data_IF_951433680130
#
_entry.id   IF_951433680130
#
_cell.length_a   1.000
_cell.length_b   1.000
_cell.length_c   1.000
_cell.angle_alpha   90.00
_cell.angle_beta   90.00
_cell.angle_gamma   90.00
#
_symmetry.space_group_name_H-M   'P 1'
#
loop_
_entity.id
_entity.type
_entity.pdbx_description
1 polymer ?
#
# COMPACT_ATOMS: atom_id res chain seq x y z
N UNK A 1 -1.68 7.24 -6.38
CA UNK A 1 -1.86 6.42 -5.09
C UNK A 1 -1.14 6.90 -4.42
N UNK A 2 -1.38 6.88 -3.15
CA UNK A 2 -0.27 6.48 -1.57
C UNK A 2 -0.43 6.01 -0.68
N UNK A 3 -0.31 5.09 0.03
CA UNK A 3 -0.18 4.12 0.99
C UNK A 3 1.21 4.42 2.04
N UNK A 4 0.91 4.32 3.05
CA UNK A 4 1.56 4.60 4.46
C UNK A 4 0.99 3.36 5.42
N UNK A 5 2.46 3.14 5.97
CA UNK A 5 2.25 2.63 7.35
C UNK A 5 2.43 3.03 8.56
N UNK A 6 1.80 3.13 9.66
CA UNK A 6 1.83 4.44 10.42
C UNK A 6 1.85 3.87 11.63
N UNK A 7 2.69 3.89 12.87
CA UNK A 7 3.24 3.09 13.83
C UNK A 7 2.17 3.62 14.95
N UNK A 8 1.74 2.97 15.53
CA UNK A 8 0.49 3.60 17.02
C UNK A 8 0.57 4.23 17.45
N UNK A 9 1.46 5.56 17.55
CA UNK A 9 1.52 6.56 18.38
C UNK A 9 1.10 7.37 16.95
N UNK A 10 0.79 7.31 15.48
CA UNK A 10 0.14 8.21 14.72
C UNK A 10 1.61 9.31 14.65
N UNK A 11 1.98 9.32 14.40
CA UNK A 11 3.32 10.69 14.52
C UNK A 11 4.71 10.01 13.50
N UNK A 12 4.57 8.77 13.48
CA UNK A 12 6.32 8.00 12.30
C UNK A 12 5.73 7.33 11.93
N UNK A 13 5.65 7.54 10.46
CA UNK A 13 5.39 6.83 9.51
C UNK A 13 6.80 5.67 9.30
N UNK A 14 6.42 4.25 9.43
CA UNK A 14 6.90 3.28 9.13
C UNK A 14 7.74 3.16 7.76
N UNK A 15 6.70 2.47 6.47
CA UNK A 15 6.91 2.53 5.52
C UNK A 15 6.04 3.43 4.58
N UNK A 16 6.37 3.50 3.55
CA UNK A 16 5.31 4.38 2.95
C UNK A 16 5.73 3.26 1.10
N UNK A 17 4.47 3.76 0.50
CA UNK A 17 4.56 3.67 -0.99
C UNK A 17 3.73 4.41 -2.26
N UNK A 18 4.08 4.93 -3.29
CA UNK A 18 3.42 5.70 -3.83
C UNK A 18 3.52 5.66 -5.39
N UNK A 19 2.56 5.62 -5.90
CA UNK A 19 2.67 5.90 -7.78
C UNK A 19 3.86 6.90 -8.04
N UNK A 20 4.39 7.59 -6.94
CA UNK A 20 5.67 8.70 -7.38
C UNK A 20 6.89 8.42 -6.93
N UNK A 21 7.02 6.93 -6.77
CA UNK A 21 7.99 6.27 -6.16
C UNK A 21 8.55 5.87 -7.44
N UNK A 22 10.11 6.12 -7.57
CA UNK A 22 10.75 5.04 -9.18
C UNK A 22 10.69 4.02 -9.17
N UNK A 23 10.50 3.44 -8.45
CA UNK A 23 10.34 1.90 -8.53
C UNK A 23 8.74 1.27 -9.11
N UNK A 24 7.59 1.72 -8.60
CA UNK A 24 6.52 1.81 -8.90
C UNK A 24 6.40 2.30 -9.63
N UNK A 25 6.53 3.91 -10.60
CA UNK A 25 6.99 4.74 -11.89
C UNK A 25 7.68 3.64 -12.88
N UNK A 26 8.36 2.92 -12.67
CA UNK A 26 9.05 2.08 -13.64
C UNK A 26 7.83 1.14 -14.20
N UNK A 27 6.74 0.32 -13.19
CA UNK A 27 6.14 -1.12 -13.20
C UNK A 27 5.21 -0.57 -13.72
N UNK A 28 4.42 1.14 -14.00
CA UNK A 28 3.36 1.33 -14.11
C UNK A 28 3.51 2.65 -15.36
N UNK A 29 2.19 1.91 -16.37
CA UNK A 29 2.04 2.62 -17.48
C UNK A 29 0.73 3.97 -17.23
N UNK A 30 0.30 4.17 -16.01
CA UNK A 30 -0.41 5.06 -15.69
C UNK A 30 -0.93 5.05 -14.29
N UNK A 31 -0.66 6.30 -13.28
CA UNK A 31 -0.70 6.48 -11.74
C UNK A 31 -1.95 6.41 -11.18
N UNK A 32 -3.57 6.47 -12.27
CA UNK A 32 -4.77 6.45 -11.56
C UNK A 32 -5.58 4.98 -11.61
N UNK A 33 -5.36 4.18 -12.10
CA UNK A 33 -5.79 2.74 -12.05
C UNK A 33 -5.62 2.14 -10.97
N UNK A 34 -6.15 0.71 -11.23
CA UNK A 34 -6.48 -0.28 -10.32
C UNK A 34 -5.27 -0.90 -10.70
N UNK A 35 -4.78 -1.36 -11.86
CA UNK A 35 -3.37 -1.77 -11.87
C UNK A 35 -2.07 -1.43 -10.66
N UNK A 36 -1.98 0.23 -11.13
CA UNK A 36 -1.24 0.80 -10.23
C UNK A 36 -1.60 1.19 -8.73
N UNK A 37 -2.76 1.09 -8.09
CA UNK A 37 -3.14 0.09 -7.12
C UNK A 37 -2.14 -1.00 -6.20
N UNK A 38 -3.09 -1.94 -7.38
CA UNK A 38 -1.82 -3.34 -6.97
C UNK A 38 -0.48 -3.56 -6.82
N UNK A 39 0.38 -2.66 -8.03
CA UNK A 39 1.95 -2.16 -7.88
C UNK A 39 2.04 -1.69 -6.52
N UNK A 40 1.44 -1.18 -5.76
CA UNK A 40 1.76 -0.01 -4.98
C UNK A 40 1.34 -0.91 -3.54
N UNK A 41 0.06 -1.65 -3.51
CA UNK A 41 0.16 -2.15 -2.59
C UNK A 41 1.04 -3.93 -2.24
N UNK A 42 1.36 -4.19 -3.10
CA UNK A 42 3.09 -4.91 -3.65
C UNK A 42 4.04 -4.56 -2.73
N UNK A 43 4.41 -3.29 -3.18
CA UNK A 43 6.01 -2.90 -2.92
C UNK A 43 5.88 -2.25 -1.51
N UNK A 44 4.60 -1.86 -0.75
CA UNK A 44 4.11 -1.45 0.62
C UNK A 44 4.11 -2.89 1.43
N UNK A 45 3.48 -3.58 1.12
CA UNK A 45 3.59 -4.76 2.13
C UNK A 45 4.96 -5.76 2.10
N UNK A 46 6.16 -5.62 0.60
CA UNK A 46 7.15 -5.97 0.88
C UNK A 46 8.45 -5.12 1.54
N UNK A 47 7.83 -4.02 2.13
CA UNK A 47 9.49 -2.65 2.12
C UNK A 47 8.27 -2.68 3.82
N UNK A 48 7.05 -3.36 4.24
CA UNK A 48 6.63 -3.50 5.73
C UNK A 48 7.12 -4.71 6.19
N UNK A 49 7.06 -5.97 5.69
CA UNK A 49 8.00 -7.13 5.74
C UNK A 49 9.26 -6.89 6.30
N UNK A 50 9.84 -6.52 5.37
CA UNK A 50 11.46 -6.01 5.40
C UNK A 50 11.56 -5.18 6.72
N UNK A 51 10.44 -4.15 7.16
CA UNK A 51 10.93 -3.41 8.36
C UNK A 51 10.10 -4.20 9.32
N UNK A 52 9.92 -5.77 9.27
CA UNK A 52 8.84 -6.48 10.69
C UNK A 52 8.10 -6.50 11.13
N UNK A 53 6.87 -5.78 9.76
CA UNK A 53 5.51 -5.32 10.22
C UNK A 53 4.78 -6.73 9.09
N UNK A 54 4.21 -7.09 10.12
CA UNK A 54 3.71 -7.89 9.57
C UNK A 54 1.77 -7.98 9.80
N UNK A 55 1.31 -7.25 11.12
CA UNK A 55 -0.35 -6.77 11.31
C UNK A 55 -0.05 -5.61 11.04
N UNK A 56 -1.30 -5.29 10.18
CA UNK A 56 -1.44 -3.51 10.37
C UNK A 56 -3.22 -3.68 9.92
N UNK A 57 -3.62 -2.66 10.64
CA UNK A 57 -5.41 -2.46 10.44
C UNK A 57 -5.14 -1.09 8.85
N UNK A 58 -6.15 -1.64 8.17
CA UNK A 58 -6.47 -0.91 6.99
C UNK A 58 -7.19 0.12 7.22
N UNK A 59 -7.03 1.49 7.01
CA UNK A 59 -7.48 2.67 7.35
C UNK A 59 -8.15 2.73 5.95
N UNK A 60 -9.26 3.13 5.98
CA UNK A 60 -9.79 3.75 3.97
C UNK A 60 -9.69 5.38 4.27
N UNK A 61 -9.26 5.78 5.14
CA UNK A 61 -9.61 7.22 5.34
C UNK A 61 -10.54 8.07 4.61
N UNK A 62 -11.91 6.97 4.80
CA UNK A 62 -13.15 7.88 4.04
C UNK A 62 -13.65 7.47 2.47
N UNK A 63 -12.53 7.22 2.14
CA UNK A 63 -13.03 6.16 1.05
C UNK A 63 -13.60 4.53 0.81
N UNK A 64 -14.70 4.62 0.07
CA UNK A 64 -15.10 3.59 -0.06
C UNK A 64 -13.93 2.52 -0.57
N UNK A 65 -14.49 0.78 0.34
CA UNK A 65 -13.92 -0.20 0.20
C UNK A 65 -14.24 -1.01 -1.52
N UNK A 66 -13.78 0.01 -2.84
CA UNK A 66 -13.93 -0.29 -3.75
C UNK A 66 -12.81 -0.12 -4.86
N UNK A 67 -12.76 -0.73 -5.90
CA UNK A 67 -12.23 -0.04 -7.20
C UNK A 67 -10.86 -0.24 -6.67
N UNK A 68 -9.82 0.64 -7.02
CA UNK A 68 -8.52 0.77 -6.21
C UNK A 68 -8.09 0.76 -5.05
N UNK A 69 -9.09 1.19 -3.88
CA UNK A 69 -9.01 0.96 -2.50
C UNK A 69 -9.03 -0.73 -2.42
N UNK A 70 -9.76 -1.52 -2.67
CA UNK A 70 -9.79 -2.20 -2.38
C UNK A 70 -8.83 -3.41 -3.19
N UNK A 71 -8.51 -3.18 -4.27
CA UNK A 71 -7.54 -3.86 -5.15
C UNK A 71 -6.06 -3.30 -4.47
N UNK A 72 -5.02 -2.20 -3.76
CA UNK A 72 -4.75 -1.85 -3.14
C UNK A 72 -4.12 -2.96 -1.74
N UNK A 73 -5.77 -3.53 -0.73
CA UNK A 73 -5.34 -3.79 0.24
C UNK A 73 -5.41 -5.51 -0.36
N UNK A 74 -6.43 -5.80 -1.46
CA UNK A 74 -6.10 -7.00 -1.66
C UNK A 74 -4.61 -8.00 -2.17
N UNK A 75 -4.08 -6.61 -2.85
CA UNK A 75 -2.64 -6.81 -3.13
C UNK A 75 -1.45 -7.08 -2.25
N UNK A 76 -2.06 -6.03 -1.11
CA UNK A 76 -1.09 -6.30 0.08
C UNK A 76 -1.02 -7.48 1.21
N UNK A 77 -2.87 -8.01 1.14
CA UNK A 77 -2.66 -9.61 1.71
C UNK A 77 -2.51 -10.41 1.00
N UNK A 78 -2.04 -10.48 -0.24
CA UNK A 78 -1.55 -11.29 -1.40
C UNK A 78 0.10 -11.38 -1.08
N UNK A 79 0.64 -10.41 -0.61
CA UNK A 79 2.22 -10.34 0.16
C UNK A 79 2.05 -10.83 1.54
N UNK A 80 1.50 -11.19 1.87
CA UNK A 80 1.36 -11.77 2.86
C UNK A 80 1.08 -10.75 4.33
N UNK A 81 0.65 -9.62 4.11
CA UNK A 81 0.11 -8.72 5.42
C UNK A 81 -1.21 -9.15 5.75
N UNK A 82 -1.22 -9.00 6.84
CA UNK A 82 -2.59 -9.64 7.55
C UNK A 82 -3.38 -7.84 7.86
N UNK A 83 -4.38 -7.65 7.07
CA UNK A 83 -4.98 -6.69 7.31
C UNK A 83 -6.33 -6.88 7.47
#
# INVERSE_FOLDING_TARGET
MYAQIIAPNGSQVITSASTLDKEVKAQIKYSGNIAAATVVGKILAERAKKAGVTKVAFDRSGFKYHGRIKALADAAREQGMEL
#
